data_IF_797285989006
#
_entry.id   IF_797285989006
#
_cell.length_a   1.000
_cell.length_b   1.000
_cell.length_c   1.000
_cell.angle_alpha   90.00
_cell.angle_beta   90.00
_cell.angle_gamma   90.00
#
_symmetry.space_group_name_H-M   'P 1'
#
loop_
_entity.id
_entity.type
_entity.pdbx_description
1 polymer ?
#
# COMPACT_ATOMS: atom_id res chain seq x y z
N UNK A 1 5.26 -14.91 -1.20
CA UNK A 1 4.60 -15.02 -0.17
C UNK A 1 2.95 -14.08 -0.98
N UNK A 2 1.96 -14.78 -0.97
CA UNK A 2 0.66 -14.54 -1.35
C UNK A 2 0.22 -12.74 -1.01
N UNK A 3 -0.30 -11.67 -2.08
CA UNK A 3 -0.89 -10.64 -1.73
C UNK A 3 -1.07 -10.25 0.15
N UNK A 4 -2.48 -11.61 -0.05
CA UNK A 4 -2.66 -11.62 1.84
C UNK A 4 -1.76 -11.43 2.48
N UNK A 5 -0.94 -12.15 3.00
CA UNK A 5 0.00 -12.21 3.65
C UNK A 5 1.12 -10.96 3.98
N UNK A 6 1.60 -10.04 2.38
CA UNK A 6 1.90 -9.11 2.60
C UNK A 6 0.93 -7.84 2.88
N UNK A 7 -0.31 -8.08 2.40
CA UNK A 7 -1.22 -6.69 3.06
C UNK A 7 -1.00 -7.40 4.49
N UNK A 8 -1.41 -8.31 5.16
CA UNK A 8 -1.43 -8.38 6.91
C UNK A 8 0.19 -7.73 7.27
N UNK A 9 0.94 -8.00 6.63
CA UNK A 9 2.37 -7.84 7.31
C UNK A 9 2.73 -6.37 7.52
N UNK A 10 2.45 -5.78 6.14
CA UNK A 10 2.18 -4.18 6.11
C UNK A 10 1.24 -3.21 7.12
N UNK A 11 0.26 -4.10 7.36
CA UNK A 11 -0.95 -3.41 8.85
C UNK A 11 0.10 -3.42 9.69
N UNK A 12 1.07 -4.43 9.79
CA UNK A 12 1.62 -4.82 11.32
C UNK A 12 2.43 -3.73 11.20
N UNK A 13 3.57 -3.37 10.27
CA UNK A 13 4.58 -2.47 10.47
C UNK A 13 4.07 -1.19 10.07
N UNK A 14 2.49 -1.00 9.93
CA UNK A 14 2.16 0.46 10.21
C UNK A 14 1.77 0.59 11.44
N UNK A 15 0.66 -0.35 12.03
CA UNK A 15 0.94 -0.43 13.74
C UNK A 15 2.35 -0.21 14.59
N UNK A 16 3.20 -0.80 14.18
CA UNK A 16 4.82 -0.51 14.85
C UNK A 16 5.37 0.87 14.03
N UNK A 17 4.85 1.60 13.61
CA UNK A 17 4.98 2.79 13.14
C UNK A 17 6.26 2.69 11.93
N UNK A 18 6.62 1.71 11.86
CA UNK A 18 7.65 1.15 10.44
C UNK A 18 7.25 1.74 9.13
N UNK A 19 6.84 3.04 8.79
CA UNK A 19 6.83 3.18 7.61
C UNK A 19 6.89 3.39 6.51
N UNK A 20 8.74 2.87 6.48
CA UNK A 20 9.43 2.65 5.30
C UNK A 20 9.27 0.75 4.86
N UNK A 21 9.18 0.51 6.13
CA UNK A 21 8.64 -1.31 5.62
C UNK A 21 7.70 -1.38 5.34
N UNK A 22 6.43 -0.63 5.62
CA UNK A 22 5.08 -0.72 5.39
C UNK A 22 5.35 -0.68 3.91
N UNK A 23 6.01 0.53 3.50
CA UNK A 23 5.78 1.17 2.15
C UNK A 23 6.52 0.15 1.32
N UNK A 24 7.30 -0.25 1.65
CA UNK A 24 8.66 -1.99 0.91
C UNK A 24 7.25 -3.07 0.72
N UNK A 25 6.69 -3.36 1.76
CA UNK A 25 5.69 -4.76 2.01
C UNK A 25 4.19 -4.28 1.34
N UNK A 26 4.01 -3.09 1.27
CA UNK A 26 2.53 -2.89 0.37
C UNK A 26 2.93 -2.77 -0.92
N UNK A 27 4.44 -2.42 -1.17
CA UNK A 27 4.56 -2.28 -2.22
C UNK A 27 4.93 -3.86 -3.39
N UNK A 28 5.59 -4.57 -2.61
CA UNK A 28 5.32 -6.06 -3.34
C UNK A 28 4.13 -6.17 -2.95
N UNK A 29 3.33 -6.19 -2.36
CA UNK A 29 1.66 -6.40 -2.21
C UNK A 29 0.96 -6.10 -3.59
N UNK A 30 1.04 -5.38 -4.01
CA UNK A 30 0.82 -4.36 -4.68
C UNK A 30 0.71 -5.10 -6.03
N UNK A 31 2.29 -5.18 -6.30
CA UNK A 31 3.01 -6.57 -7.25
C UNK A 31 2.23 -7.08 -7.40
N UNK A 32 1.88 -8.28 -6.34
CA UNK A 32 1.75 -9.73 -6.47
C UNK A 32 -0.13 -9.58 -6.49
N UNK A 33 -1.12 -8.57 -6.48
CA UNK A 33 -2.32 -8.13 -6.60
C UNK A 33 -2.70 -6.87 -6.89
N UNK A 34 -2.06 -6.22 -8.34
CA UNK A 34 -2.60 -5.17 -8.57
C UNK A 34 -3.63 -4.57 -8.90
N UNK A 35 -4.84 -5.02 -8.57
CA UNK A 35 -6.46 -4.66 -8.70
C UNK A 35 -6.84 -4.99 -6.89
N UNK A 36 -6.06 -5.50 -6.14
CA UNK A 36 -7.01 -5.43 -5.08
C UNK A 36 -6.42 -3.92 -4.22
N UNK A 37 -7.94 -3.38 -4.59
CA UNK A 37 -7.95 -2.11 -4.07
C UNK A 37 -7.34 -1.51 -2.42
N UNK A 38 -7.48 -2.53 -1.46
CA UNK A 38 -6.98 -2.32 0.25
C UNK A 38 -5.80 -2.22 0.37
N UNK A 39 -5.32 -3.16 -0.71
CA UNK A 39 -3.59 -2.69 -0.90
C UNK A 39 -2.89 -1.24 -1.33
N UNK A 40 -3.60 -1.02 -2.28
CA UNK A 40 -3.35 0.34 -2.75
C UNK A 40 -3.80 2.05 -1.86
N UNK A 41 -4.91 1.31 -0.87
CA UNK A 41 -5.28 2.94 -0.57
C UNK A 41 -4.74 2.32 0.34
N UNK A 42 -4.01 1.47 1.17
CA UNK A 42 -3.27 1.28 2.84
C UNK A 42 -1.35 2.18 1.99
N UNK A 43 -1.59 1.38 1.04
CA UNK A 43 -0.12 2.35 0.51
C UNK A 43 0.09 3.81 0.50
N UNK A 44 -1.24 4.06 -0.50
CA UNK A 44 -1.56 5.86 -0.21
C UNK A 44 -1.57 6.92 0.73
N UNK A 45 -2.30 5.73 1.84
CA UNK A 45 -2.35 6.64 3.26
C UNK A 45 -0.63 6.34 4.14
N UNK A 46 0.03 5.10 3.92
CA UNK A 46 1.57 5.32 4.77
C UNK A 46 2.36 6.32 3.72
N UNK A 47 2.08 6.28 2.26
CA UNK A 47 2.96 7.03 1.82
C UNK A 47 3.02 8.89 2.05
N UNK A 48 1.49 8.83 2.16
CA UNK A 48 1.27 10.38 3.00
C UNK A 48 1.76 10.53 4.58
N UNK A 49 1.46 9.65 4.90
CA UNK A 49 1.75 9.54 6.55
C UNK A 49 4.11 9.75 6.50
N UNK A 50 4.69 9.03 5.24
CA UNK A 50 5.93 9.41 5.22
C UNK A 50 6.00 10.81 4.66
N UNK A 51 5.06 11.43 4.11
CA UNK A 51 5.00 12.76 3.27
C UNK A 51 5.68 12.82 2.10
N UNK A 52 5.39 11.76 1.60
CA UNK A 52 5.89 11.15 -0.05
C UNK A 52 4.24 11.58 -0.69
N UNK A 53 3.99 12.86 -0.80
CA UNK A 53 2.53 12.62 -0.94
C UNK A 53 2.49 12.53 -2.56
N UNK A 54 3.17 12.88 -3.52
CA UNK A 54 3.31 12.66 -4.73
C UNK A 54 2.82 11.44 -5.23
N UNK A 55 3.69 10.39 -4.46
CA UNK A 55 3.79 9.18 -4.70
C UNK A 55 2.43 8.35 -4.10
N UNK A 56 1.86 9.37 -3.37
CA UNK A 56 0.08 8.67 -2.59
C UNK A 56 -0.75 9.25 -4.04
N UNK A 57 -0.59 10.26 -4.45
CA UNK A 57 -1.52 10.73 -5.29
C UNK A 57 -1.54 9.40 -6.45
N UNK A 58 -0.74 9.24 -7.00
CA UNK A 58 -0.38 8.18 -8.20
C UNK A 58 -0.61 6.89 -7.47
N UNK A 59 -0.49 6.62 -6.66
CA UNK A 59 -1.12 5.32 -6.35
C UNK A 59 -2.68 5.27 -5.81
N UNK A 60 -3.32 6.60 -5.36
CA UNK A 60 -4.74 6.43 -5.04
C UNK A 60 -5.60 6.46 -6.45
N UNK A 61 -4.88 6.97 -7.33
CA UNK A 61 -5.25 7.25 -8.96
C UNK A 61 -5.36 5.91 -9.63
N UNK A 62 -4.47 4.62 -8.92
CA UNK A 62 -4.61 3.69 -9.44
C UNK A 62 -5.93 2.71 -8.90
N UNK A 63 -5.95 3.27 -7.39
CA UNK A 63 -6.96 2.53 -6.57
C UNK A 63 -8.77 3.38 -7.26
N UNK A 64 -8.44 3.83 -7.60
CA UNK A 64 -9.75 5.10 -8.41
C UNK A 64 -9.99 4.33 -9.90
N UNK A 65 -8.81 3.71 -10.64
CA UNK A 65 -8.84 3.42 -12.05
C UNK A 65 -9.21 1.76 -11.95
N UNK A 66 -9.68 1.12 -10.73
CA UNK A 66 -9.90 -0.12 -10.89
C UNK A 66 -11.38 -0.16 -10.55
N UNK A 67 -12.08 -0.19 -11.96
CA UNK A 67 -13.68 -0.79 -12.42
C UNK A 67 -13.78 -1.76 -11.48
N UNK A 68 -15.26 -1.78 -10.71
CA UNK A 68 -15.79 -2.51 -10.15
C UNK A 68 -16.94 -3.77 -11.21
#
# INVERSE_FOLDING_TARGET
MDAKTLYQEGLKLVEQGKLEEAISTFTKAKEAAPMYTEILLNLGVVLMRSQRNAEAIIVFEQARAIKG
#
